data_IF_816568215120
#
_entry.id   IF_816568215120
#
_cell.length_a   1.000
_cell.length_b   1.000
_cell.length_c   1.000
_cell.angle_alpha   90.00
_cell.angle_beta   90.00
_cell.angle_gamma   90.00
#
_symmetry.space_group_name_H-M   'P 1'
#
loop_
_entity.id
_entity.type
_entity.pdbx_description
1 polymer ?
#
# COMPACT_ATOMS: atom_id res chain seq x y z
N UNK A 1 4.10 61.58 -34.05
CA UNK A 1 3.42 61.17 -32.81
C UNK A 1 3.20 59.54 -32.90
N UNK A 2 4.59 58.98 -32.20
CA UNK A 2 4.57 57.27 -31.93
C UNK A 2 3.84 57.04 -30.93
N UNK A 3 2.75 56.18 -31.02
CA UNK A 3 1.89 54.89 -29.78
C UNK A 3 3.10 54.15 -29.68
N UNK A 4 3.29 53.78 -28.42
CA UNK A 4 4.04 52.91 -28.22
C UNK A 4 3.11 52.14 -27.21
N UNK A 5 2.46 50.92 -28.16
CA UNK A 5 1.57 49.62 -27.76
C UNK A 5 2.56 48.82 -26.82
N UNK A 6 2.35 49.06 -25.91
CA UNK A 6 3.70 47.99 -24.10
C UNK A 6 2.13 47.25 -24.21
N UNK A 7 2.31 45.56 -24.91
CA UNK A 7 2.18 44.25 -24.85
C UNK A 7 2.24 43.79 -23.64
N UNK A 8 1.61 43.90 -22.43
CA UNK A 8 2.04 43.42 -21.34
C UNK A 8 1.63 41.45 -21.71
N UNK A 9 2.97 40.81 -21.39
CA UNK A 9 2.78 39.28 -21.28
C UNK A 9 2.64 39.28 -20.62
N UNK A 10 1.36 38.75 -20.28
CA UNK A 10 1.23 37.76 -18.79
C UNK A 10 1.34 36.25 -18.96
N UNK A 11 2.41 36.34 -18.52
CA UNK A 11 3.10 34.65 -18.31
C UNK A 11 2.02 34.32 -17.38
N UNK A 12 0.92 33.38 -16.93
CA UNK A 12 0.72 32.93 -16.62
C UNK A 12 1.14 31.66 -16.13
N UNK A 13 2.08 31.55 -15.14
CA UNK A 13 2.67 30.29 -14.26
C UNK A 13 1.62 29.60 -13.71
N UNK A 14 1.10 28.58 -14.30
CA UNK A 14 0.55 27.39 -13.79
C UNK A 14 1.22 26.61 -13.11
N UNK A 15 1.37 26.61 -11.96
CA UNK A 15 2.17 25.96 -10.66
C UNK A 15 1.21 24.76 -10.56
N UNK A 16 0.91 23.77 -11.23
CA UNK A 16 0.14 22.48 -11.24
C UNK A 16 0.61 22.39 -9.36
N UNK A 17 -0.46 22.17 -8.56
CA UNK A 17 -0.32 21.50 -7.49
C UNK A 17 -0.06 20.15 -7.31
N UNK A 18 1.36 19.72 -7.61
CA UNK A 18 1.22 18.45 -7.60
C UNK A 18 1.04 18.12 -6.18
N UNK A 19 -0.08 17.32 -6.21
CA UNK A 19 -0.88 16.76 -4.86
C UNK A 19 -0.17 15.45 -4.37
N UNK A 20 0.85 15.53 -3.72
CA UNK A 20 1.64 14.30 -3.09
C UNK A 20 0.78 13.73 -2.34
N UNK A 21 0.28 12.42 -2.38
CA UNK A 21 -0.59 11.96 -0.91
C UNK A 21 0.81 11.10 -0.03
N UNK A 22 0.19 12.33 1.18
CA UNK A 22 0.71 12.45 2.38
C UNK A 22 -0.09 10.97 3.07
N UNK A 23 0.56 10.04 3.45
CA UNK A 23 0.46 8.78 4.57
C UNK A 23 0.70 8.86 5.64
N UNK A 24 0.23 8.45 6.64
CA UNK A 24 0.79 9.05 8.44
C UNK A 24 2.34 7.71 8.41
N UNK A 25 2.62 7.53 8.81
CA UNK A 25 3.94 6.58 9.38
C UNK A 25 3.40 6.26 10.00
N UNK A 26 3.47 4.36 9.89
CA UNK A 26 3.05 3.42 11.12
C UNK A 26 4.48 2.53 11.50
N UNK A 27 3.97 2.63 12.60
CA UNK A 27 5.05 1.79 12.99
C UNK A 27 4.54 0.19 13.38
N UNK A 28 5.58 -0.89 13.76
CA UNK A 28 4.87 -2.38 13.85
C UNK A 28 3.94 -2.26 14.78
N UNK A 29 3.82 -1.81 15.90
CA UNK A 29 2.76 -1.78 16.42
C UNK A 29 1.13 -0.67 16.36
N UNK A 30 1.47 0.10 15.56
CA UNK A 30 0.13 0.80 14.93
C UNK A 30 -0.66 0.02 13.86
N UNK A 31 1.08 -1.13 13.08
CA UNK A 31 -0.23 -2.14 12.16
C UNK A 31 -0.85 -2.99 12.61
N UNK A 32 0.00 -3.48 13.75
CA UNK A 32 -0.93 -4.84 14.21
C UNK A 32 -1.85 -4.39 14.92
N UNK A 33 -1.92 -3.05 15.98
CA UNK A 33 -3.10 -2.91 16.75
C UNK A 33 -4.11 -2.70 15.21
N UNK A 34 -4.04 -2.29 14.20
CA UNK A 34 -4.68 -1.48 12.66
C UNK A 34 -5.68 -2.40 12.57
N UNK A 35 -4.89 -3.78 12.53
CA UNK A 35 -5.22 -4.82 11.41
C UNK A 35 -5.87 -5.92 12.25
N UNK A 36 -7.06 -6.22 11.41
CA UNK A 36 -8.44 -7.31 11.88
C UNK A 36 -7.54 -8.63 11.58
N UNK A 37 -6.35 -8.54 10.99
CA UNK A 37 -6.36 -9.51 10.11
C UNK A 37 -4.39 -9.85 9.90
N UNK A 38 -3.52 -10.92 10.50
CA UNK A 38 -2.16 -10.80 10.11
C UNK A 38 -2.06 -11.88 9.17
N UNK A 39 -1.43 -12.19 8.24
CA UNK A 39 -0.74 -13.32 7.48
C UNK A 39 -0.17 -13.51 7.24
N UNK A 40 1.02 -14.31 7.26
CA UNK A 40 1.90 -14.72 5.84
C UNK A 40 1.49 -16.04 5.12
N UNK A 41 1.90 -15.47 3.97
CA UNK A 41 0.87 -16.14 2.67
C UNK A 41 1.95 -16.47 1.43
N UNK A 42 1.63 -16.94 0.63
CA UNK A 42 1.69 -17.16 -1.06
C UNK A 42 0.82 -16.47 -1.93
N UNK A 43 0.96 -15.20 -2.77
CA UNK A 43 0.24 -14.87 -3.62
C UNK A 43 -0.14 -15.72 -4.72
N UNK A 44 -1.87 -16.58 -5.15
CA UNK A 44 -1.74 -17.38 -5.74
C UNK A 44 -2.64 -16.96 -7.32
N UNK A 45 -2.99 -15.55 -6.78
CA UNK A 45 -3.57 -15.07 -8.40
C UNK A 45 -3.47 -13.40 -7.89
N UNK A 46 -3.60 -12.55 -9.37
CA UNK A 46 -3.92 -11.29 -9.13
C UNK A 46 -5.02 -11.16 -10.84
N UNK A 47 -5.64 -10.31 -9.95
CA UNK A 47 -6.70 -10.03 -11.30
C UNK A 47 -7.03 -8.74 -11.00
N UNK A 48 -7.32 -8.06 -12.25
CA UNK A 48 -7.97 -6.75 -12.26
C UNK A 48 -9.16 -6.88 -12.94
N UNK A 49 -10.61 -5.96 -12.31
CA UNK A 49 -11.43 -5.84 -12.96
C UNK A 49 -12.59 -4.56 -12.70
N UNK A 50 -13.21 -4.24 -13.39
CA UNK A 50 -14.42 -3.70 -13.13
C UNK A 50 -15.18 -3.44 -11.98
N UNK A 51 -15.53 -2.31 -11.37
CA UNK A 51 -17.07 -2.36 -10.44
C UNK A 51 -17.78 -2.51 -11.44
N UNK A 52 -18.94 -3.13 -10.32
CA UNK A 52 -20.59 -3.04 -10.99
C UNK A 52 -20.63 -1.77 -12.39
N UNK A 53 -20.47 -0.86 -11.81
CA UNK A 53 -20.66 0.07 -12.55
C UNK A 53 -19.60 0.68 -13.70
N UNK A 54 -18.57 0.18 -13.54
CA UNK A 54 -17.35 0.02 -14.55
C UNK A 54 -16.75 1.56 -14.99
N UNK A 55 -17.25 2.20 -13.48
CA UNK A 55 -16.22 3.35 -13.28
C UNK A 55 -15.17 3.01 -12.81
N UNK A 56 -14.79 2.23 -11.72
CA UNK A 56 -13.70 1.81 -11.11
C UNK A 56 -13.11 0.81 -11.38
N UNK A 57 -11.73 0.57 -11.67
CA UNK A 57 -10.82 -0.41 -11.66
C UNK A 57 -10.26 -1.04 -10.33
N UNK A 58 -10.16 -2.21 -10.10
CA UNK A 58 -10.09 -2.62 -8.77
C UNK A 58 -9.55 -4.37 -9.03
N UNK A 59 -7.70 -4.04 -8.13
CA UNK A 59 -7.17 -5.64 -8.22
C UNK A 59 -7.36 -6.51 -6.99
N UNK A 60 -7.46 -7.44 -7.63
CA UNK A 60 -8.09 -8.29 -6.32
C UNK A 60 -6.91 -9.47 -5.92
N UNK A 61 -6.09 -9.82 -4.98
CA UNK A 61 -5.04 -10.45 -4.68
C UNK A 61 -5.71 -11.86 -3.92
N UNK A 62 -5.60 -12.78 -4.39
CA UNK A 62 -5.91 -13.90 -3.94
C UNK A 62 -4.47 -14.59 -3.52
N UNK A 63 -4.60 -14.54 -1.81
CA UNK A 63 -3.56 -14.76 -1.38
C UNK A 63 -3.42 -16.27 -0.33
N UNK A 64 -3.28 -17.59 -0.48
CA UNK A 64 -3.15 -18.78 0.48
C UNK A 64 -2.39 -18.51 1.42
N UNK A 65 -2.89 -18.65 2.87
CA UNK A 65 -2.64 -17.92 3.99
C UNK A 65 -1.71 -19.50 4.43
N UNK A 66 -0.22 -19.58 4.55
CA UNK A 66 0.75 -20.59 5.64
C UNK A 66 0.44 -20.21 6.89
N UNK A 67 0.52 -19.06 7.67
CA UNK A 67 1.14 -18.83 9.21
C UNK A 67 -0.41 -18.02 9.23
N UNK A 68 -1.28 -18.26 10.25
CA UNK A 68 -1.77 -16.66 10.56
C UNK A 68 -1.55 -16.37 12.17
N UNK A 69 -1.15 -14.91 11.61
CA UNK A 69 -1.15 -14.46 13.17
C UNK A 69 -1.76 -13.62 14.15
N UNK A 70 -2.80 -12.84 13.62
CA UNK A 70 -4.05 -12.29 13.82
C UNK A 70 -4.99 -12.65 13.37
N UNK A 71 -6.21 -12.55 13.73
CA UNK A 71 -7.86 -12.71 13.30
C UNK A 71 -7.98 -14.60 12.49
N UNK A 72 -8.44 -14.61 11.25
CA UNK A 72 -8.89 -15.04 10.65
C UNK A 72 -8.02 -16.04 10.23
N UNK A 73 -8.71 -17.35 10.28
CA UNK A 73 -7.78 -18.72 9.81
C UNK A 73 -7.84 -19.12 9.03
N UNK A 74 -8.89 -18.19 7.72
CA UNK A 74 -9.20 -19.02 6.11
C UNK A 74 -7.86 -19.51 5.88
N UNK A 75 -7.93 -20.93 4.86
CA UNK A 75 -6.54 -20.88 3.95
C UNK A 75 -6.72 -20.02 3.01
N UNK A 76 -7.38 -19.61 2.75
CA UNK A 76 -7.13 -18.61 1.62
C UNK A 76 -8.48 -16.58 1.65
N UNK A 77 -7.72 -15.52 1.33
CA UNK A 77 -8.53 -14.78 1.53
C UNK A 77 -8.17 -13.97 0.41
N UNK A 78 -8.79 -12.67 0.00
CA UNK A 78 -8.45 -12.18 -1.06
C UNK A 78 -8.76 -10.28 -0.54
N UNK A 79 -7.74 -9.64 -1.08
CA UNK A 79 -7.36 -8.64 -0.72
C UNK A 79 -7.80 -7.49 -2.00
N UNK A 80 -8.66 -6.88 -1.79
CA UNK A 80 -8.99 -5.85 -2.30
C UNK A 80 -8.24 -4.37 -2.70
N UNK A 81 -8.08 -3.78 -3.97
CA UNK A 81 -6.97 -2.51 -3.91
C UNK A 81 -7.70 -1.50 -5.14
N UNK A 82 -7.81 -0.33 -4.40
CA UNK A 82 -8.30 0.46 -5.98
C UNK A 82 -6.96 0.45 -7.11
N UNK A 83 -7.31 0.76 -8.33
CA UNK A 83 -6.29 0.26 -9.24
C UNK A 83 -5.82 -0.65 -9.63
N UNK A 84 -4.99 -0.73 -11.22
CA UNK A 84 -4.66 -1.57 -11.66
C UNK A 84 -4.34 -1.15 -12.98
N UNK A 85 -4.63 -2.24 -13.68
CA UNK A 85 -3.90 -2.50 -15.40
C UNK A 85 -5.31 -3.59 -16.10
N UNK A 86 -6.03 -2.03 -16.68
CA UNK A 86 -7.18 -2.93 -17.25
C UNK A 86 -7.31 -2.75 -18.49
N UNK A 87 -6.73 -3.64 -19.62
CA UNK A 87 -6.98 -3.56 -21.84
C UNK A 87 -5.62 -2.12 -21.82
N UNK A 88 -6.23 -1.11 -22.22
CA UNK A 88 -5.43 -0.13 -22.08
C UNK A 88 -5.84 1.34 -20.96
N UNK A 89 -6.25 0.82 -19.98
CA UNK A 89 -6.43 1.66 -19.57
C UNK A 89 -5.15 1.11 -17.81
N UNK A 90 -4.64 2.00 -17.01
CA UNK A 90 -3.32 1.93 -16.07
C UNK A 90 -3.77 2.58 -14.95
N UNK A 91 -4.90 2.60 -13.88
CA UNK A 91 -4.70 3.14 -13.03
C UNK A 91 -4.26 2.71 -11.78
N UNK A 92 -2.95 3.79 -11.65
CA UNK A 92 -1.85 3.83 -10.23
C UNK A 92 -2.51 4.57 -9.49
N UNK A 93 -2.39 3.82 -8.26
CA UNK A 93 -2.82 5.25 -6.86
C UNK A 93 -1.09 4.79 -5.94
N UNK A 94 -1.06 6.02 -5.65
CA UNK A 94 0.30 6.40 -4.98
C UNK A 94 0.58 5.62 -3.82
N UNK A 95 1.54 4.87 -3.29
CA UNK A 95 1.33 3.69 -2.53
C UNK A 95 0.69 2.52 -2.04
N UNK A 96 -0.20 2.17 -3.29
CA UNK A 96 -0.59 1.05 -3.51
C UNK A 96 0.08 -0.03 -3.60
N UNK A 97 0.41 -0.81 -2.53
CA UNK A 97 0.92 -1.99 -2.21
C UNK A 97 0.83 -3.20 -3.82
N UNK A 98 2.27 -3.93 -4.63
CA UNK A 98 2.17 -4.37 -6.05
C UNK A 98 2.08 -5.49 -5.52
N UNK A 99 1.58 -6.37 -6.09
CA UNK A 99 1.53 -7.82 -5.55
C UNK A 99 1.98 -9.13 -7.28
N UNK A 100 2.51 -9.86 -6.99
CA UNK A 100 3.25 -10.49 -8.08
C UNK A 100 2.98 -11.91 -7.51
N UNK A 101 2.20 -12.55 -8.93
CA UNK A 101 1.58 -14.14 -8.73
C UNK A 101 3.31 -14.73 -8.18
N UNK A 102 3.17 -15.71 -7.07
CA UNK A 102 4.23 -16.96 -6.07
C UNK A 102 4.71 -16.04 -5.56
N UNK A 103 4.91 -14.54 -5.12
CA UNK A 103 5.83 -14.27 -4.31
C UNK A 103 5.38 -14.10 -3.08
N UNK A 104 5.99 -14.50 -1.69
CA UNK A 104 5.61 -14.77 -0.17
C UNK A 104 5.83 -13.42 0.50
N UNK A 105 4.42 -13.28 1.11
CA UNK A 105 4.39 -12.08 1.91
C UNK A 105 4.04 -11.72 3.65
N UNK A 106 4.26 -11.38 4.01
CA UNK A 106 3.22 -11.17 5.28
C UNK A 106 2.55 -9.71 5.11
N UNK A 107 1.02 -9.63 5.64
CA UNK A 107 0.29 -8.68 5.40
C UNK A 107 -0.61 -7.94 6.52
N UNK A 108 -0.54 -7.28 6.44
CA UNK A 108 -1.45 -6.82 7.71
C UNK A 108 -2.71 -5.93 7.14
N UNK A 109 -3.77 -6.59 7.78
CA UNK A 109 -4.77 -6.54 6.48
C UNK A 109 -5.86 -5.91 7.77
N UNK A 110 -7.36 -5.00 6.89
CA UNK A 110 -8.20 -4.50 7.62
C UNK A 110 -9.29 -5.34 7.00
N UNK A 111 -10.50 -5.80 7.52
CA UNK A 111 -12.08 -6.48 6.43
C UNK A 111 -12.57 -5.35 6.52
N UNK A 112 -13.00 -5.43 4.80
CA UNK A 112 -14.20 -4.79 4.24
C UNK A 112 -15.39 -5.76 4.62
N UNK A 113 -16.15 -4.62 4.45
CA UNK A 113 -17.72 -4.61 4.47
C UNK A 113 -18.37 -6.00 3.38
N UNK A 114 -17.51 -5.86 2.41
CA UNK A 114 -17.77 -7.30 1.18
C UNK A 114 -17.32 -8.46 1.30
N UNK A 115 -16.48 -8.17 2.76
CA UNK A 115 -15.57 -10.10 3.14
C UNK A 115 -14.09 -10.08 2.37
N UNK A 116 -13.71 -9.29 1.37
CA UNK A 116 -12.34 -8.98 1.43
C UNK A 116 -12.17 -7.82 2.38
N UNK A 117 -10.17 -7.82 1.84
CA UNK A 117 -9.56 -7.34 2.96
C UNK A 117 -8.98 -6.10 2.66
N UNK A 118 -8.74 -5.09 2.83
CA UNK A 118 -7.26 -4.21 2.30
C UNK A 118 -6.11 -4.18 3.21
N UNK A 119 -5.10 -3.32 2.78
CA UNK A 119 -3.33 -3.63 3.61
C UNK A 119 -4.08 -2.46 4.34
N UNK A 120 -3.35 -2.53 5.12
CA UNK A 120 -2.98 -1.49 5.88
C UNK A 120 -1.95 -0.26 6.23
N UNK A 121 -1.99 1.00 6.14
CA UNK A 121 -1.15 1.74 5.83
C UNK A 121 -0.44 1.54 4.37
N UNK A 122 -1.21 1.16 3.56
CA UNK A 122 -0.66 1.07 2.02
C UNK A 122 0.23 0.33 1.98
N UNK A 123 1.45 0.43 1.39
CA UNK A 123 2.62 -0.53 1.27
C UNK A 123 3.51 -0.46 2.38
N UNK A 124 2.91 0.25 3.61
CA UNK A 124 3.85 0.09 4.59
C UNK A 124 3.14 -0.97 5.40
N UNK A 125 1.86 -1.83 5.32
CA UNK A 125 1.45 -3.05 5.45
C UNK A 125 1.58 -4.27 4.76
N UNK A 126 2.70 -4.56 4.00
CA UNK A 126 3.07 -5.11 2.90
C UNK A 126 4.65 -5.64 3.29
N UNK A 127 4.84 -6.96 3.75
CA UNK A 127 6.48 -7.35 3.82
C UNK A 127 6.45 -8.56 2.54
N UNK A 128 7.54 -8.35 1.71
CA UNK A 128 7.80 -9.36 0.84
C UNK A 128 8.82 -10.44 1.52
N UNK A 129 8.43 -11.90 1.31
CA UNK A 129 10.09 -12.56 1.85
C UNK A 129 10.35 -12.88 0.94
N UNK A 130 12.15 -12.80 1.33
CA UNK A 130 13.04 -12.87 0.33
C UNK A 130 14.38 -12.87 1.32
N UNK A 131 14.98 -14.44 0.83
CA UNK A 131 16.12 -14.71 1.38
C UNK A 131 16.08 -14.96 3.24
N UNK A 132 15.31 -15.20 3.71
CA UNK A 132 14.39 -15.28 5.42
C UNK A 132 14.60 -14.45 5.82
N UNK A 133 14.36 -12.83 5.10
CA UNK A 133 13.76 -11.54 5.59
C UNK A 133 12.62 -11.44 5.62
N UNK A 134 11.68 -10.28 6.04
CA UNK A 134 10.63 -9.50 5.52
C UNK A 134 11.23 -8.30 5.45
N UNK A 135 10.85 -7.68 4.11
CA UNK A 135 11.29 -6.93 3.54
C UNK A 135 9.98 -5.98 3.16
N UNK A 136 9.79 -4.61 3.49
CA UNK A 136 9.01 -3.45 3.27
C UNK A 136 9.21 -2.70 2.54
N UNK A 137 8.95 -2.17 1.17
CA UNK A 137 9.61 -1.13 0.63
C UNK A 137 8.75 -0.08 0.61
N UNK A 138 9.02 0.91 0.99
CA UNK A 138 8.18 2.02 1.17
C UNK A 138 8.28 3.04 0.47
N UNK A 139 9.00 2.89 -0.96
CA UNK A 139 9.33 4.22 -1.33
C UNK A 139 8.36 4.90 -2.66
N UNK A 140 8.12 5.78 -3.05
CA UNK A 140 7.08 6.51 -3.44
C UNK A 140 5.86 7.39 -3.34
N UNK A 141 6.00 7.65 -1.73
CA UNK A 141 4.59 8.03 -0.82
C UNK A 141 5.56 9.04 0.03
N UNK A 142 4.80 10.26 0.08
CA UNK A 142 5.33 11.14 1.50
C UNK A 142 4.39 10.96 2.57
N UNK A 143 5.73 10.25 3.59
CA UNK A 143 4.92 9.97 5.04
C UNK A 143 4.77 11.28 5.51
N UNK A 144 3.66 11.16 6.71
CA UNK A 144 3.76 12.22 7.81
C UNK A 144 4.44 11.44 8.75
N UNK A 145 5.29 11.68 9.76
CA UNK A 145 6.06 11.04 10.66
C UNK A 145 5.94 12.43 12.07
N UNK A 146 4.10 11.50 12.34
CA UNK A 146 3.67 12.08 13.80
C UNK A 146 4.63 12.43 15.08
N UNK A 147 5.59 11.91 15.36
CA UNK A 147 7.02 12.08 16.27
C UNK A 147 7.51 13.17 15.88
N UNK A 148 8.45 13.31 14.77
CA UNK A 148 8.67 14.44 14.38
C UNK A 148 8.37 15.46 14.16
N UNK A 149 6.91 15.64 13.70
CA UNK A 149 6.40 16.54 12.92
C UNK A 149 6.83 16.95 11.44
N UNK A 150 7.00 16.08 11.18
CA UNK A 150 8.08 16.46 9.56
C UNK A 150 7.35 15.34 8.63
N UNK A 151 7.31 15.79 7.19
CA UNK A 151 7.19 15.33 6.13
C UNK A 151 8.51 14.53 5.32
N UNK A 152 8.31 13.32 5.69
CA UNK A 152 9.51 12.62 4.61
C UNK A 152 9.07 11.96 3.86
N UNK A 153 10.08 11.68 2.70
CA UNK A 153 9.51 10.50 1.55
C UNK A 153 10.74 9.72 1.73
N UNK A 154 10.02 8.27 2.39
CA UNK A 154 11.34 7.04 2.67
C UNK A 154 11.51 6.67 1.40
N UNK A 155 12.74 6.65 1.02
CA UNK A 155 13.65 5.86 0.34
C UNK A 155 14.24 4.22 1.12
N UNK A 156 13.66 4.03 2.14
CA UNK A 156 14.08 3.16 3.02
C UNK A 156 13.25 1.51 3.03
N UNK A 157 14.07 0.95 2.83
CA UNK A 157 13.58 -0.52 3.09
C UNK A 157 14.01 -1.37 4.10
N UNK A 158 12.59 -1.35 5.02
CA UNK A 158 12.67 -1.84 6.69
C UNK A 158 12.94 -4.01 6.12
N UNK A 159 13.89 -4.13 6.92
CA UNK A 159 14.12 -5.70 6.60
C UNK A 159 14.89 -6.02 7.96
N UNK A 160 14.07 -7.22 8.31
CA UNK A 160 13.79 -7.65 9.51
C UNK A 160 14.02 -9.75 9.00
N UNK A 161 14.96 -10.52 10.46
CA UNK A 161 14.79 -11.69 9.89
C UNK A 161 13.53 -12.22 10.37
N UNK A 162 12.69 -13.03 9.39
CA UNK A 162 11.66 -13.54 9.19
C UNK A 162 11.10 -14.08 10.47
N UNK A 163 11.81 -14.72 10.80
CA UNK A 163 11.16 -15.78 12.43
C UNK A 163 11.53 -14.52 13.41
N UNK A 164 12.35 -13.37 13.62
CA UNK A 164 12.34 -12.33 14.86
C UNK A 164 10.54 -11.84 14.39
N UNK A 165 11.10 -11.38 13.40
CA UNK A 165 9.93 -10.57 12.53
C UNK A 165 8.08 -10.97 13.00
N UNK A 166 8.15 -12.26 12.67
CA UNK A 166 6.93 -12.69 13.41
C UNK A 166 6.88 -12.83 14.92
N UNK A 167 7.79 -13.51 15.58
CA UNK A 167 7.95 -13.15 16.74
C UNK A 167 7.47 -12.14 17.63
N UNK A 168 7.79 -10.80 17.27
CA UNK A 168 7.33 -9.57 17.46
C UNK A 168 5.98 -9.28 17.18
N UNK A 169 5.59 -9.80 15.57
CA UNK A 169 4.38 -9.46 15.45
C UNK A 169 3.58 -10.79 16.67
N UNK A 170 3.66 -11.32 17.12
CA UNK A 170 2.60 -12.69 18.13
C UNK A 170 2.57 -11.68 18.91
N UNK A 171 3.66 -11.52 19.89
CA UNK A 171 4.09 -10.73 21.27
C UNK A 171 2.88 -9.47 21.01
N UNK A 172 3.33 -8.76 20.04
CA UNK A 172 2.10 -7.59 20.04
C UNK A 172 0.63 -7.87 19.52
N UNK A 173 -0.08 -8.98 19.65
CA UNK A 173 -1.07 -9.48 19.28
C UNK A 173 -2.30 -9.97 20.57
N UNK A 174 -0.36 -10.19 21.56
CA UNK A 174 -1.47 -10.56 22.90
C UNK A 174 -1.81 -9.70 23.42
#
# INVERSE_FOLDING_TARGET
MRKLIYGSLFVLLFAGTLSATTVIRLDLPQLVEQSDSIVQGRVENVNVMWDSERSLAFTYVTVSVADPMKGDRRRTLTIRQLGGKIGALNVNVAGMPKFTRGEEVIVFLKTQGDGTYQVVGLNQGKYEISNDFAVSNVSGIDVYNPKTGRIETPAFVDRAPIESFKAKIRELVK
#
